data_IF_666551649408
#
_entry.id   IF_666551649408
#
_cell.length_a   1.000
_cell.length_b   1.000
_cell.length_c   1.000
_cell.angle_alpha   90.00
_cell.angle_beta   90.00
_cell.angle_gamma   90.00
#
_symmetry.space_group_name_H-M   'P 1'
#
loop_
_entity.id
_entity.type
_entity.pdbx_description
1 polymer ?
#
# COMPACT_ATOMS: atom_id res chain seq x y z
N UNK A 1 -41.19 -38.21 25.80
CA UNK A 1 -40.38 -38.32 24.36
C UNK A 1 -39.85 -37.44 23.66
N UNK A 2 -38.95 -36.20 24.82
CA UNK A 2 -37.86 -35.18 23.79
C UNK A 2 -36.78 -35.90 22.85
N UNK A 3 -36.88 -35.85 21.87
CA UNK A 3 -35.76 -36.21 20.67
C UNK A 3 -35.08 -34.74 21.17
N UNK A 4 -34.00 -35.37 21.28
CA UNK A 4 -32.44 -34.89 21.50
C UNK A 4 -31.63 -34.37 19.93
N UNK A 5 -32.10 -32.78 19.14
CA UNK A 5 -31.30 -32.20 18.15
C UNK A 5 -29.98 -32.39 18.12
N UNK A 6 -29.37 -33.57 18.47
CA UNK A 6 -27.89 -32.76 18.20
C UNK A 6 -27.10 -33.04 16.77
N UNK A 7 -27.53 -31.81 15.93
CA UNK A 7 -26.61 -31.40 15.21
C UNK A 7 -25.14 -31.15 15.81
N UNK A 8 -24.20 -32.08 15.10
CA UNK A 8 -22.84 -32.21 15.22
C UNK A 8 -22.19 -30.83 14.61
N UNK A 9 -21.03 -29.83 15.81
CA UNK A 9 -21.06 -28.77 14.91
C UNK A 9 -19.94 -28.62 14.01
N UNK A 10 -20.28 -27.50 13.31
CA UNK A 10 -19.38 -27.74 11.96
C UNK A 10 -18.61 -27.86 12.07
N UNK A 11 -18.01 -29.03 11.35
CA UNK A 11 -16.56 -29.00 11.10
C UNK A 11 -15.90 -27.83 10.93
N UNK A 12 -14.92 -27.55 12.31
CA UNK A 12 -13.98 -26.36 12.13
C UNK A 12 -12.97 -26.36 10.59
N UNK A 13 -13.44 -25.00 10.14
CA UNK A 13 -12.88 -25.12 8.29
C UNK A 13 -11.92 -25.40 8.93
N UNK A 14 -10.90 -26.14 8.23
CA UNK A 14 -9.18 -26.29 8.40
C UNK A 14 -8.56 -25.05 7.58
N UNK A 15 -7.91 -24.10 8.36
CA UNK A 15 -7.89 -23.26 7.99
C UNK A 15 -6.24 -23.67 7.19
N UNK A 16 -6.63 -23.78 6.23
CA UNK A 16 -5.32 -24.22 4.89
C UNK A 16 -4.30 -23.47 4.47
N UNK A 17 -4.55 -22.00 4.95
CA UNK A 17 -3.53 -21.34 4.77
C UNK A 17 -2.28 -21.07 5.87
N UNK A 18 -3.05 -21.83 7.07
CA UNK A 18 -2.03 -21.94 8.27
C UNK A 18 -0.75 -23.06 7.67
N UNK A 19 -1.54 -24.31 6.82
CA UNK A 19 -0.46 -25.01 6.69
C UNK A 19 0.52 -24.73 5.46
N UNK A 20 0.45 -23.53 4.74
CA UNK A 20 1.24 -23.03 3.66
C UNK A 20 2.53 -22.66 4.12
N UNK A 21 3.75 -23.63 3.81
CA UNK A 21 5.24 -22.66 3.56
C UNK A 21 5.21 -21.18 3.71
N UNK A 22 6.40 -20.81 4.18
CA UNK A 22 5.90 -18.84 4.39
C UNK A 22 6.66 -18.94 3.37
N UNK A 23 7.43 -19.53 2.61
CA UNK A 23 8.12 -19.16 0.80
C UNK A 23 6.81 -18.91 -0.08
N UNK A 24 5.69 -19.75 0.05
CA UNK A 24 4.60 -20.03 -1.24
C UNK A 24 3.51 -18.38 -0.20
N UNK A 25 3.88 -17.76 0.98
CA UNK A 25 2.86 -16.90 1.48
C UNK A 25 3.81 -15.50 0.88
N UNK A 26 5.02 -15.98 1.00
CA UNK A 26 5.66 -14.23 0.09
C UNK A 26 5.68 -14.65 -1.05
N UNK A 27 5.94 -15.39 -1.94
CA UNK A 27 5.52 -15.73 -3.31
C UNK A 27 4.46 -15.26 -3.97
N UNK A 28 3.01 -15.40 -2.90
CA UNK A 28 1.71 -14.95 -3.18
C UNK A 28 1.70 -13.13 -3.14
N UNK A 29 1.86 -13.09 -1.70
CA UNK A 29 2.15 -11.44 -2.01
C UNK A 29 2.70 -10.90 -2.33
N UNK A 30 4.11 -11.07 -2.83
CA UNK A 30 5.17 -10.66 -4.06
C UNK A 30 4.07 -10.61 -5.89
N UNK A 31 3.66 -11.55 -5.92
CA UNK A 31 2.48 -11.96 -6.97
C UNK A 31 1.47 -10.70 -6.79
N UNK A 32 0.89 -10.88 -5.94
CA UNK A 32 -0.37 -9.76 -5.69
C UNK A 32 0.32 -8.52 -5.57
N UNK A 33 0.96 -8.10 -5.19
CA UNK A 33 1.91 -6.66 -5.67
C UNK A 33 2.09 -6.13 -6.18
N UNK A 34 2.45 -7.09 -7.20
CA UNK A 34 3.76 -6.98 -8.86
C UNK A 34 2.19 -6.38 -9.76
N UNK A 35 1.24 -7.29 -9.95
CA UNK A 35 0.20 -7.69 -10.49
C UNK A 35 -1.01 -6.57 -10.63
N UNK A 36 -1.23 -6.01 -8.72
CA UNK A 36 -2.13 -4.95 -8.49
C UNK A 36 -1.54 -3.50 -9.43
N UNK A 37 -3.02 -3.10 -9.51
CA UNK A 37 -2.66 -1.60 -10.07
C UNK A 37 -1.80 -0.76 -9.59
N UNK A 38 -0.99 0.42 -10.08
CA UNK A 38 -0.05 1.38 -9.41
C UNK A 38 -0.96 2.25 -8.64
N UNK A 39 -2.35 2.32 -8.19
CA UNK A 39 -3.17 3.15 -7.66
C UNK A 39 -3.65 2.38 -6.44
N UNK A 40 -3.57 1.02 -6.63
CA UNK A 40 -3.89 0.24 -5.17
C UNK A 40 -2.49 -0.49 -4.44
N UNK A 41 -1.61 -0.34 -5.70
CA UNK A 41 -0.05 -0.96 -4.89
C UNK A 41 0.29 -0.48 -3.84
N UNK A 42 -0.09 0.58 -3.44
CA UNK A 42 0.40 1.87 -2.12
C UNK A 42 -0.10 0.73 -1.00
N UNK A 43 -1.23 0.38 -1.09
CA UNK A 43 -1.75 -0.07 0.38
C UNK A 43 -1.72 -1.26 0.24
N UNK A 44 -1.40 -2.59 -0.28
CA UNK A 44 -0.96 -3.87 -0.38
C UNK A 44 -0.23 -4.42 0.68
N UNK A 45 0.78 -3.51 1.25
CA UNK A 45 1.51 -4.25 2.24
C UNK A 45 0.73 -3.94 3.60
N UNK A 46 -0.07 -2.69 4.11
CA UNK A 46 -0.87 -2.25 4.96
C UNK A 46 -2.22 -3.05 5.23
N UNK A 47 -2.89 -3.52 4.01
CA UNK A 47 -3.92 -4.90 4.02
C UNK A 47 -2.95 -6.21 4.60
N UNK A 48 -1.84 -6.36 4.30
CA UNK A 48 -1.27 -7.70 4.48
C UNK A 48 -0.85 -7.36 6.21
N UNK A 49 -0.87 -6.38 6.59
CA UNK A 49 -0.63 -6.25 8.06
C UNK A 49 -1.92 -6.54 8.91
N UNK A 50 -3.04 -6.03 8.16
CA UNK A 50 -3.92 -6.47 8.96
C UNK A 50 -4.60 -7.96 8.93
N UNK A 51 -4.75 -8.49 8.32
CA UNK A 51 -4.97 -10.28 8.10
C UNK A 51 -4.86 -11.14 8.93
N UNK A 52 -3.58 -11.70 9.30
CA UNK A 52 -3.34 -12.58 10.69
C UNK A 52 -1.82 -11.64 11.29
N UNK A 53 -1.44 -12.50 12.43
CA UNK A 53 -0.05 -12.04 12.98
C UNK A 53 0.81 -12.54 12.18
N UNK A 54 0.96 -13.60 10.99
CA UNK A 54 1.92 -14.32 10.32
C UNK A 54 2.08 -13.24 9.22
N UNK A 55 0.72 -12.67 8.60
CA UNK A 55 1.11 -12.14 7.31
C UNK A 55 1.42 -10.85 7.38
N UNK A 56 1.37 -10.48 8.77
CA UNK A 56 1.79 -9.01 9.31
C UNK A 56 3.39 -9.27 9.85
N UNK A 57 4.10 -10.19 10.11
CA UNK A 57 5.46 -11.07 10.40
C UNK A 57 6.27 -10.61 9.13
N UNK A 58 5.66 -11.53 7.96
CA UNK A 58 5.79 -11.60 6.94
C UNK A 58 6.45 -10.30 6.20
N UNK A 59 5.25 -9.66 5.59
CA UNK A 59 5.41 -8.24 5.14
C UNK A 59 6.45 -7.48 5.71
N UNK A 60 6.09 -7.53 7.46
CA UNK A 60 7.25 -6.65 7.86
C UNK A 60 8.96 -6.57 7.68
N UNK A 61 8.77 -8.24 7.02
CA UNK A 61 10.26 -8.89 6.71
C UNK A 61 10.78 -8.35 5.87
N UNK A 62 9.42 -8.83 4.72
CA UNK A 62 9.91 -8.47 2.42
C UNK A 62 9.96 -6.92 2.44
N UNK A 63 11.19 -6.62 2.36
CA UNK A 63 11.32 -4.86 1.67
C UNK A 63 10.89 -4.89 0.48
N UNK A 64 10.51 -5.87 -0.11
CA UNK A 64 10.15 -5.82 -2.11
C UNK A 64 8.85 -5.16 -2.09
N UNK A 65 7.95 -5.31 -1.00
CA UNK A 65 6.61 -5.13 -0.83
C UNK A 65 6.18 -3.77 -0.30
N UNK A 66 7.60 -2.95 0.23
CA UNK A 66 7.59 -1.64 0.79
C UNK A 66 8.23 -0.70 -0.64
N UNK A 67 8.72 -1.04 -1.66
CA UNK A 67 9.45 -0.69 -2.98
C UNK A 67 8.69 0.52 -3.52
N UNK A 68 7.36 0.50 -4.02
CA UNK A 68 6.70 1.70 -4.37
C UNK A 68 5.94 2.35 -3.63
N UNK A 69 6.07 3.89 -3.53
CA UNK A 69 5.35 5.04 -2.83
C UNK A 69 4.70 5.87 -3.79
N UNK A 70 3.61 5.57 -3.04
CA UNK A 70 2.44 6.72 -3.94
C UNK A 70 1.77 7.98 -3.23
N UNK A 71 1.62 9.03 -4.11
CA UNK A 71 1.39 10.24 -2.90
C UNK A 71 0.03 11.19 -3.68
N UNK A 72 -0.85 11.28 -3.40
CA UNK A 72 -1.79 12.30 -3.93
C UNK A 72 -2.33 13.67 -3.18
N UNK A 73 -1.65 14.26 -3.66
CA UNK A 73 -2.05 15.98 -3.35
C UNK A 73 -3.76 15.89 -2.61
N UNK A 74 -4.66 15.05 -3.13
CA UNK A 74 -6.10 15.09 -2.59
C UNK A 74 -6.00 14.35 -1.09
N UNK A 75 -4.79 13.72 -0.33
CA UNK A 75 -4.74 13.28 0.52
C UNK A 75 -4.08 14.30 2.06
N UNK A 76 -3.82 15.45 1.35
CA UNK A 76 -3.06 16.35 1.84
C UNK A 76 -4.34 16.94 2.92
N UNK A 77 -5.53 16.65 2.93
CA UNK A 77 -6.85 17.44 3.98
C UNK A 77 -6.61 17.27 5.19
N UNK A 78 -7.59 16.93 6.17
CA UNK A 78 -7.59 16.83 7.20
C UNK A 78 -7.09 15.63 7.96
N UNK A 79 -6.74 14.30 6.71
CA UNK A 79 -5.92 13.39 7.12
C UNK A 79 -4.25 13.16 7.04
N UNK A 80 -3.58 14.58 6.81
CA UNK A 80 -2.19 14.70 6.21
C UNK A 80 -0.91 13.95 7.37
N UNK A 81 -1.19 13.74 8.67
CA UNK A 81 -0.24 13.33 9.68
C UNK A 81 0.02 11.70 9.29
N UNK A 82 -1.11 11.20 9.22
CA UNK A 82 -0.86 9.58 8.88
C UNK A 82 -0.28 9.57 7.69
N UNK A 83 -0.75 10.17 6.48
CA UNK A 83 0.04 9.92 5.36
C UNK A 83 1.44 10.00 5.32
N UNK A 84 2.36 11.13 5.76
CA UNK A 84 3.51 11.48 5.73
C UNK A 84 4.15 10.15 6.74
N UNK A 85 3.14 9.83 8.02
CA UNK A 85 3.76 8.74 8.79
C UNK A 85 3.88 7.40 7.86
N UNK A 86 2.95 7.06 6.96
CA UNK A 86 2.43 5.91 5.95
C UNK A 86 3.74 5.73 4.99
N UNK A 87 4.46 6.72 4.50
CA UNK A 87 5.94 7.24 3.66
C UNK A 87 6.64 6.93 4.62
N UNK A 88 7.11 7.85 5.14
CA UNK A 88 7.97 7.03 6.25
C UNK A 88 8.33 5.51 6.57
N UNK A 89 7.06 5.22 7.07
CA UNK A 89 7.09 3.80 7.36
C UNK A 89 7.20 2.58 6.29
N UNK A 90 6.79 3.14 5.26
CA UNK A 90 7.57 2.37 3.59
C UNK A 90 8.89 2.76 3.74
N UNK A 91 9.50 3.93 3.60
CA UNK A 91 10.62 4.43 3.48
C UNK A 91 11.86 3.42 4.31
N UNK A 92 11.29 3.29 5.46
CA UNK A 92 12.37 2.65 6.91
C UNK A 92 11.77 0.47 6.28
N UNK A 93 10.73 0.44 6.28
CA UNK A 93 10.87 -0.94 5.87
C UNK A 93 11.46 -1.52 4.45
N UNK A 94 11.38 -0.69 3.34
CA UNK A 94 11.71 -0.74 1.64
C UNK A 94 13.47 -1.05 2.58
N UNK A 95 14.46 -0.77 3.48
CA UNK A 95 15.47 -0.99 3.95
C UNK A 95 16.43 -0.55 2.77
N UNK A 96 17.13 -1.10 1.60
CA UNK A 96 18.24 -0.43 0.38
C UNK A 96 17.58 -0.77 -0.60
N UNK A 97 16.50 -0.93 -0.66
CA UNK A 97 16.22 -1.56 -1.90
C UNK A 97 15.84 -0.10 -2.73
N UNK A 98 15.68 -0.55 -3.98
CA UNK A 98 15.38 0.32 -5.22
C UNK A 98 13.60 1.13 -4.84
N UNK A 99 13.87 1.97 -5.12
CA UNK A 99 12.02 2.90 -5.29
C UNK A 99 11.84 3.42 -6.17
N UNK A 100 10.49 2.76 -6.19
CA UNK A 100 9.33 3.43 -7.13
C UNK A 100 8.29 5.00 -6.40
N UNK A 101 8.65 5.84 -6.81
CA UNK A 101 8.09 7.25 -6.32
C UNK A 101 6.83 7.39 -7.64
N UNK A 102 5.63 7.43 -7.20
CA UNK A 102 4.28 8.41 -8.11
C UNK A 102 3.68 9.39 -7.29
N UNK A 103 4.09 10.61 -7.81
CA UNK A 103 3.38 12.17 -6.91
C UNK A 103 2.17 12.25 -7.81
N UNK A 104 0.84 12.46 -7.26
CA UNK A 104 0.33 13.14 -7.73
C UNK A 104 0.50 14.46 -7.23
N UNK A 105 0.29 15.29 -8.25
CA UNK A 105 0.38 16.72 -7.93
C UNK A 105 -0.90 17.57 -7.68
N UNK A 106 -1.78 16.62 -8.41
CA UNK A 106 -3.57 17.43 -8.69
C UNK A 106 -3.11 19.13 -9.35
N UNK A 107 -4.72 19.71 -8.46
CA UNK A 107 -4.77 20.83 -8.98
C UNK A 107 -4.47 21.85 -8.32
N UNK A 108 -4.05 21.07 -6.75
CA UNK A 108 -3.86 22.36 -5.67
C UNK A 108 -2.59 22.84 -5.60
N UNK A 109 -2.74 24.47 -5.15
CA UNK A 109 -1.50 24.80 -4.63
C UNK A 109 -0.11 23.89 -3.78
N UNK A 110 0.99 23.90 -4.26
CA UNK A 110 1.98 22.95 -3.35
C UNK A 110 2.22 24.09 -2.35
N UNK A 111 1.54 22.85 -1.29
CA UNK A 111 1.79 23.38 0.17
C UNK A 111 2.99 22.85 1.11
N UNK A 112 2.88 23.61 1.82
CA UNK A 112 4.52 23.33 3.10
C UNK A 112 4.78 22.02 3.65
N UNK A 113 3.73 21.29 3.72
CA UNK A 113 3.78 20.05 3.69
C UNK A 113 4.23 19.29 2.32
N UNK A 114 3.79 19.69 1.49
CA UNK A 114 4.16 18.85 0.10
C UNK A 114 6.17 19.02 -0.31
N UNK A 115 6.29 20.41 0.67
CA UNK A 115 7.89 20.62 0.43
C UNK A 115 8.25 19.44 1.43
N UNK A 116 7.46 19.61 2.96
CA UNK A 116 8.59 18.64 3.79
C UNK A 116 8.24 16.96 3.13
N UNK A 117 7.51 16.96 2.86
CA UNK A 117 7.24 15.25 2.03
C UNK A 117 8.46 15.13 1.00
N UNK A 118 8.51 15.99 -0.24
CA UNK A 118 9.07 16.23 -1.09
C UNK A 118 11.13 16.55 -0.68
N UNK A 119 11.55 16.65 0.85
CA UNK A 119 12.13 16.75 1.75
C UNK A 119 13.02 15.94 2.03
N UNK A 120 11.99 14.73 2.76
CA UNK A 120 11.62 13.54 2.89
C UNK A 120 12.39 12.47 1.65
N UNK A 121 11.48 12.63 0.98
CA UNK A 121 11.76 12.06 -0.21
C UNK A 121 13.45 11.58 -0.78
N UNK A 122 13.94 13.41 -1.33
CA UNK A 122 14.92 13.68 -2.10
C UNK A 122 15.85 13.08 -0.29
N UNK A 123 15.82 12.21 0.56
CA UNK A 123 16.97 11.97 1.34
C UNK A 123 17.56 10.94 1.21
N UNK A 124 16.40 9.77 -0.07
CA UNK A 124 16.53 8.64 -0.39
C UNK A 124 16.96 8.83 -1.91
N UNK A 125 17.19 10.17 -2.16
CA UNK A 125 17.20 9.68 -4.13
C UNK A 125 18.47 8.52 -4.58
N UNK A 126 19.62 8.49 -3.91
CA UNK A 126 20.01 7.84 -4.47
C UNK A 126 19.83 5.91 -4.58
N UNK A 127 18.55 5.34 -4.00
CA UNK A 127 17.76 4.66 -4.34
C UNK A 127 16.78 4.62 -5.23
N UNK A 128 16.49 5.82 -6.03
CA UNK A 128 15.34 5.32 -6.49
C UNK A 128 15.69 5.01 -8.15
N UNK A 129 15.01 4.43 -8.60
CA UNK A 129 14.74 3.66 -9.97
C UNK A 129 13.53 4.73 -11.31
N UNK A 130 12.80 4.95 -10.37
CA UNK A 130 11.80 5.58 -11.06
C UNK A 130 11.15 6.62 -10.52
N UNK A 131 10.59 7.89 -11.69
CA UNK A 131 9.28 8.66 -10.53
C UNK A 131 8.33 9.04 -11.21
N UNK A 132 7.84 9.38 -11.01
CA UNK A 132 6.61 9.44 -11.76
C UNK A 132 5.67 10.43 -11.47
N UNK A 133 5.65 11.73 -12.37
CA UNK A 133 4.60 12.94 -11.84
C UNK A 133 3.71 13.04 -12.31
N UNK A 134 1.93 13.13 -11.95
CA UNK A 134 0.58 13.14 -12.31
C UNK A 134 0.34 14.85 -12.16
N UNK A 135 0.06 15.40 -12.73
CA UNK A 135 -0.51 16.71 -12.67
C UNK A 135 -2.37 16.31 -13.20
N UNK A 136 -2.93 16.42 -12.33
CA UNK A 136 -3.98 15.83 -12.79
C UNK A 136 -4.73 17.31 -13.75
N UNK A 137 -4.29 17.49 -15.02
CA UNK A 137 -5.56 18.52 -15.81
C UNK A 137 -7.26 18.21 -15.79
N UNK A 138 -7.80 19.24 -14.74
CA UNK A 138 -9.31 19.01 -14.71
C UNK A 138 -9.68 18.84 -15.97
N UNK A 139 -10.19 16.82 -16.06
CA UNK A 139 -11.04 16.99 -16.68
C UNK A 139 -12.49 18.27 -17.10
N UNK A 140 -12.49 19.14 -16.63
CA UNK A 140 -13.32 19.96 -16.65
C UNK A 140 -13.58 20.61 -18.19
N UNK A 141 -12.94 20.37 -19.07
CA UNK A 141 -12.94 21.35 -19.93
C UNK A 141 -13.45 20.17 -21.56
N UNK A 142 -14.14 19.40 -21.26
CA UNK A 142 -14.57 18.09 -21.88
C UNK A 142 -16.25 18.41 -21.96
N UNK A 143 -16.82 19.82 -21.68
CA UNK A 143 -18.46 19.80 -21.51
C UNK A 143 -18.31 20.81 -22.32
N UNK A 144 -18.33 21.43 -23.22
CA UNK A 144 -18.96 22.04 -23.88
C UNK A 144 -18.34 22.18 -25.64
N UNK A 145 -18.75 20.96 -26.53
CA UNK A 145 -18.69 21.45 -27.84
C UNK A 145 -20.62 22.05 -27.98
N UNK A 146 -19.96 23.56 -28.53
CA UNK A 146 -21.46 23.73 -29.10
C UNK A 146 -20.89 24.19 -30.50
#
# INVERSE_FOLDING_TARGET
MAILDTNPPPAAEENYIRKLPVELLIQIFLSAYLTTDQHIRFQVPFKLLSVTSVWRKIALREPQLWTYTFYRNRWLGRKTASSVKAISFKLVHSKDRPLEIAIDLGSRPVTEMMGELIKMLLQHRNRWVALSLYADYDYGLMGHVL
#
